data_IF_946573218702
#
_entry.id   IF_946573218702
#
_cell.length_a   1.000
_cell.length_b   1.000
_cell.length_c   1.000
_cell.angle_alpha   90.00
_cell.angle_beta   90.00
_cell.angle_gamma   90.00
#
_symmetry.space_group_name_H-M   'P 1'
#
loop_
_entity.id
_entity.type
_entity.pdbx_description
1 polymer ?
#
# COMPACT_ATOMS: atom_id res chain seq x y z
N UNK A 1 9.84 -9.50 0.20
CA UNK A 1 8.99 -10.66 1.41
C UNK A 1 9.11 -10.18 2.65
N UNK A 2 10.26 -9.95 3.00
CA UNK A 2 10.43 -9.72 4.66
C UNK A 2 9.48 -9.22 5.37
N UNK A 3 8.84 -7.69 4.49
CA UNK A 3 7.39 -7.20 5.65
C UNK A 3 6.33 -8.04 5.63
N UNK A 4 6.05 -9.12 4.60
CA UNK A 4 4.92 -9.66 4.39
C UNK A 4 5.12 -11.25 5.85
N UNK A 5 6.67 -11.34 5.82
CA UNK A 5 6.82 -12.65 6.69
C UNK A 5 7.51 -12.32 8.20
N UNK A 6 7.32 -11.10 8.23
CA UNK A 6 7.61 -10.71 9.79
C UNK A 6 6.78 -9.37 10.16
N UNK A 7 5.04 -10.35 10.67
CA UNK A 7 4.17 -9.23 10.94
C UNK A 7 4.24 -8.38 12.05
N UNK A 8 5.01 -8.03 12.76
CA UNK A 8 5.70 -7.31 13.58
C UNK A 8 6.06 -5.85 12.85
N UNK A 9 6.79 -5.86 11.56
CA UNK A 9 7.25 -5.07 10.95
C UNK A 9 6.51 -4.03 10.03
N UNK A 10 6.32 -2.43 10.95
CA UNK A 10 5.88 -1.79 10.26
C UNK A 10 7.02 -0.86 9.15
N UNK A 11 5.64 -0.51 7.99
CA UNK A 11 6.49 0.68 7.35
C UNK A 11 5.75 1.84 6.86
N UNK A 12 6.08 2.71 6.88
CA UNK A 12 5.71 4.33 5.42
C UNK A 12 6.11 3.94 3.79
N UNK A 13 4.81 4.52 3.62
CA UNK A 13 5.29 4.50 2.06
C UNK A 13 4.20 5.24 1.16
N UNK A 14 4.35 5.48 0.17
CA UNK A 14 3.49 5.92 -0.63
C UNK A 14 3.01 5.50 -2.36
N UNK A 15 1.50 5.73 -2.75
CA UNK A 15 1.42 5.22 -3.89
C UNK A 15 1.14 6.67 -4.46
N UNK A 16 2.02 6.26 -5.55
CA UNK A 16 1.99 7.70 -6.50
C UNK A 16 1.42 7.18 -8.13
N UNK A 17 0.57 7.95 -8.32
CA UNK A 17 -0.08 7.70 -9.40
C UNK A 17 0.36 9.32 -10.56
N UNK A 18 0.57 8.42 -11.62
CA UNK A 18 1.48 9.53 -12.76
C UNK A 18 1.31 9.81 -14.10
N UNK A 19 0.76 10.04 -14.75
CA UNK A 19 0.57 10.64 -16.18
C UNK A 19 2.28 10.05 -16.82
N UNK A 20 1.91 9.28 -18.19
CA UNK A 20 3.00 9.29 -18.69
C UNK A 20 4.26 10.58 -19.27
N UNK A 21 3.45 11.53 -19.12
CA UNK A 21 3.97 13.11 -19.64
C UNK A 21 4.21 14.14 -18.40
N UNK A 22 3.57 13.68 -17.10
CA UNK A 22 3.68 14.57 -15.92
C UNK A 22 4.09 14.59 -14.55
N UNK A 23 4.41 15.13 -13.71
CA UNK A 23 4.54 14.87 -12.26
C UNK A 23 3.18 13.96 -11.79
N UNK A 24 3.70 14.01 -10.62
CA UNK A 24 3.04 13.08 -9.35
C UNK A 24 1.77 13.85 -9.78
N UNK A 25 0.36 13.44 -9.93
CA UNK A 25 -0.83 14.01 -9.66
C UNK A 25 -1.56 13.79 -8.65
N UNK A 26 -1.71 12.24 -8.00
CA UNK A 26 -2.29 12.14 -7.26
C UNK A 26 -1.50 10.99 -6.21
N UNK A 27 -1.84 11.15 -4.95
CA UNK A 27 -0.96 10.34 -3.85
C UNK A 27 -1.75 9.96 -2.99
N UNK A 28 -1.29 8.52 -2.94
CA UNK A 28 -1.92 8.44 -1.52
C UNK A 28 -0.72 7.71 -0.56
N UNK A 29 -0.65 7.97 0.46
CA UNK A 29 0.54 7.76 1.57
C UNK A 29 0.34 7.14 2.84
N UNK A 30 0.79 6.23 3.29
CA UNK A 30 0.09 5.42 4.23
C UNK A 30 1.75 5.17 5.44
N UNK A 31 1.06 5.39 6.69
CA UNK A 31 2.03 5.09 7.82
C UNK A 31 1.80 4.57 9.20
N UNK A 32 3.02 4.03 9.11
CA UNK A 32 2.98 2.90 10.18
C UNK A 32 2.14 1.29 9.76
N UNK A 33 2.37 0.81 8.27
CA UNK A 33 1.50 -0.28 7.93
C UNK A 33 1.94 -1.31 8.11
N UNK A 34 1.58 -2.30 8.57
CA UNK A 34 1.77 -4.04 8.64
C UNK A 34 1.15 -4.14 7.06
N UNK A 35 2.08 -5.00 6.48
CA UNK A 35 1.65 -6.12 5.77
C UNK A 35 0.76 -7.27 6.27
N UNK A 36 -0.42 -7.44 5.74
CA UNK A 36 -1.55 -8.27 6.07
C UNK A 36 -1.37 -9.40 5.71
N UNK A 37 -1.18 -8.92 4.31
CA UNK A 37 -1.26 -10.29 3.60
C UNK A 37 -0.34 -10.05 2.22
N UNK A 38 -0.14 -10.99 1.40
CA UNK A 38 0.97 -11.24 0.52
C UNK A 38 0.76 -12.16 -0.44
N UNK A 39 0.28 -12.11 -1.64
CA UNK A 39 -0.64 -13.20 -2.72
C UNK A 39 0.04 -13.17 -3.83
N UNK A 40 0.69 -14.34 -4.33
CA UNK A 40 1.09 -13.96 -5.76
C UNK A 40 0.72 -15.25 -6.32
N UNK A 41 -0.18 -14.83 -7.53
CA UNK A 41 -0.20 -15.87 -8.39
C UNK A 41 -0.28 -15.84 -9.98
N UNK A 42 1.01 -16.84 -10.61
CA UNK A 42 1.11 -17.26 -11.83
C UNK A 42 0.03 -17.03 -12.99
N UNK A 43 -0.49 -15.99 -13.49
CA UNK A 43 -1.98 -16.05 -14.63
C UNK A 43 -1.49 -16.98 -15.20
N UNK A 44 -2.56 -18.19 -15.84
CA UNK A 44 -2.61 -18.64 -16.78
C UNK A 44 -2.89 -18.69 -18.36
N UNK A 45 -3.45 -17.96 -18.46
CA UNK A 45 -3.70 -17.16 -19.52
C UNK A 45 -2.94 -16.23 -20.04
N UNK A 46 -1.64 -16.02 -19.76
CA UNK A 46 -0.42 -15.54 -20.51
C UNK A 46 -0.18 -14.00 -19.61
N UNK A 47 -1.11 -13.55 -19.08
CA UNK A 47 -0.74 -12.15 -18.11
C UNK A 47 0.21 -12.40 -16.68
N UNK A 48 1.15 -13.43 -16.93
CA UNK A 48 2.08 -13.57 -16.30
C UNK A 48 2.05 -13.48 -14.80
N UNK A 49 3.00 -12.83 -13.97
CA UNK A 49 2.60 -12.90 -12.67
C UNK A 49 1.89 -11.69 -11.77
N UNK A 50 0.90 -12.06 -11.05
CA UNK A 50 0.00 -10.63 -10.36
C UNK A 50 0.59 -11.29 -8.97
N UNK A 51 0.96 -9.88 -7.97
CA UNK A 51 1.27 -10.02 -6.40
C UNK A 51 -0.31 -8.98 -6.57
N UNK A 52 -0.77 -9.44 -5.54
CA UNK A 52 -1.76 -8.57 -4.60
C UNK A 52 -1.21 -8.15 -2.87
N UNK A 53 -0.91 -6.96 -2.76
CA UNK A 53 -0.57 -6.65 -1.05
C UNK A 53 -1.81 -6.47 -1.02
N UNK A 54 -2.11 -6.45 0.57
CA UNK A 54 -2.69 -5.73 2.13
C UNK A 54 -2.01 -5.33 2.79
N UNK A 55 -2.49 -3.96 2.85
CA UNK A 55 -1.54 -3.52 4.37
C UNK A 55 -2.71 -2.63 4.87
N UNK A 56 -2.01 -3.03 6.58
CA UNK A 56 -3.32 -1.98 7.32
C UNK A 56 -2.49 -1.15 8.07
N UNK A 57 -2.45 0.35 7.63
CA UNK A 57 -1.68 1.53 8.47
C UNK A 57 -2.54 2.00 9.23
N UNK A 58 -1.67 2.56 10.42
CA UNK A 58 -2.14 3.48 11.36
C UNK A 58 -2.85 4.75 10.71
N UNK A 59 -2.36 5.41 9.92
CA UNK A 59 -2.75 6.59 9.19
C UNK A 59 -2.33 6.46 7.41
N UNK A 60 -3.27 7.18 6.92
CA UNK A 60 -3.33 7.66 5.31
C UNK A 60 -3.79 8.43 4.96
N UNK A 61 -3.17 9.47 4.04
CA UNK A 61 -3.22 10.79 3.60
C UNK A 61 -3.39 10.48 1.79
N UNK A 62 -4.63 10.45 0.97
CA UNK A 62 -5.12 10.91 -0.06
C UNK A 62 -5.15 12.17 -0.29
N UNK A 63 -4.25 12.46 -1.14
CA UNK A 63 -3.76 13.94 -1.41
C UNK A 63 -4.14 14.93 -0.83
N UNK A 64 -3.14 14.82 0.65
CA UNK A 64 -3.31 15.84 1.54
C UNK A 64 -4.24 15.72 2.47
N UNK A 65 -5.43 14.60 2.17
CA UNK A 65 -6.44 14.68 3.56
C UNK A 65 -5.93 13.33 4.12
N UNK A 66 -6.01 13.93 5.87
CA UNK A 66 -5.29 12.29 6.72
C UNK A 66 -6.48 12.04 7.19
N UNK A 67 -6.91 10.69 6.91
CA UNK A 67 -7.34 9.92 7.57
C UNK A 67 -6.45 8.90 8.70
N UNK A 68 -6.74 8.98 9.96
CA UNK A 68 -6.16 8.61 11.07
C UNK A 68 -7.20 7.47 12.14
N UNK A 69 -6.57 5.96 12.62
CA UNK A 69 -7.35 5.44 13.66
C UNK A 69 -7.62 5.80 15.09
N UNK A 70 -7.40 7.28 14.74
CA UNK A 70 -7.58 6.99 16.57
C UNK A 70 -9.24 8.04 16.31
N UNK A 71 -10.21 6.93 16.08
CA UNK A 71 -11.72 6.82 16.34
C UNK A 71 -12.24 7.34 17.85
N UNK A 72 -12.76 8.42 17.95
CA UNK A 72 -12.93 8.97 19.23
C UNK A 72 -14.34 7.87 19.42
N UNK A 73 -14.14 6.98 20.94
CA UNK A 73 -15.57 6.12 21.35
C UNK A 73 -16.76 6.53 21.75
#
# INVERSE_FOLDING_TARGET
YGWAVKPWVKKNGAILFKTGTSGVIFEVAFTNAYCVNLKRVVEALGQGLSTTLILSPESVSVNGIEFDNRWVK
#
